data_IF_140221137913
#
_entry.id   IF_140221137913
#
_cell.length_a   1.000
_cell.length_b   1.000
_cell.length_c   1.000
_cell.angle_alpha   90.00
_cell.angle_beta   90.00
_cell.angle_gamma   90.00
#
_symmetry.space_group_name_H-M   'P 1'
#
loop_
_entity.id
_entity.type
_entity.pdbx_description
1 polymer ?
#
# COMPACT_ATOMS: atom_id res chain seq x y z
N UNK A 1 0.33 39.47 10.29
CA UNK A 1 1.02 40.54 9.76
C UNK A 1 1.75 39.64 8.61
N UNK A 2 1.61 40.80 7.78
CA UNK A 2 2.26 40.16 5.84
C UNK A 2 3.72 39.63 6.22
N UNK A 3 4.72 40.43 6.60
CA UNK A 3 6.04 39.83 7.00
C UNK A 3 6.16 38.99 8.06
N UNK A 4 5.20 38.30 8.92
CA UNK A 4 5.06 36.94 9.33
C UNK A 4 4.73 36.07 8.54
N UNK A 5 3.73 36.11 7.79
CA UNK A 5 3.15 35.50 6.70
C UNK A 5 4.14 34.87 5.42
N UNK A 6 4.99 36.13 4.98
CA UNK A 6 6.24 36.27 4.10
C UNK A 6 7.37 34.92 4.57
N UNK A 7 7.51 35.47 5.90
CA UNK A 7 8.69 34.78 6.61
C UNK A 7 8.39 32.69 6.39
N UNK A 8 6.92 32.64 7.04
CA UNK A 8 6.60 31.21 7.42
C UNK A 8 6.19 30.59 5.97
N UNK A 9 5.94 31.27 4.71
CA UNK A 9 6.40 30.76 3.64
C UNK A 9 7.46 30.72 2.86
N UNK A 10 8.35 31.13 3.45
CA UNK A 10 9.76 30.93 2.98
C UNK A 10 10.14 29.88 3.69
N UNK A 11 10.18 29.74 4.74
CA UNK A 11 10.31 28.39 5.50
C UNK A 11 10.00 27.54 5.20
N UNK A 12 8.58 27.35 5.09
CA UNK A 12 7.96 26.08 4.55
C UNK A 12 8.81 25.48 3.22
N UNK A 13 8.81 26.85 2.35
CA UNK A 13 9.23 26.47 1.06
C UNK A 13 10.80 25.75 1.10
N UNK A 14 11.79 26.35 2.06
CA UNK A 14 12.43 25.76 2.17
C UNK A 14 12.21 24.60 2.48
N UNK A 15 11.85 24.32 3.87
CA UNK A 15 11.75 23.06 4.03
C UNK A 15 10.68 21.68 3.08
N UNK A 16 10.43 21.83 2.36
CA UNK A 16 9.52 21.41 1.40
C UNK A 16 10.65 21.11 0.11
N UNK A 17 11.29 21.92 -0.25
CA UNK A 17 12.54 21.87 -0.83
C UNK A 17 13.70 21.03 -0.56
N UNK A 18 13.79 20.99 0.35
CA UNK A 18 15.14 20.09 1.47
C UNK A 18 14.56 18.88 1.72
N UNK A 19 15.63 18.08 2.30
CA UNK A 19 15.30 16.62 2.82
C UNK A 19 14.36 16.80 3.85
N UNK A 20 13.27 15.74 3.88
CA UNK A 20 12.49 15.95 5.30
C UNK A 20 12.53 14.77 5.86
N UNK A 21 12.52 13.72 5.23
CA UNK A 21 12.47 12.10 5.85
C UNK A 21 14.28 11.72 6.40
N UNK A 22 13.96 11.04 7.76
CA UNK A 22 15.22 11.45 8.16
C UNK A 22 16.13 10.17 7.93
N UNK A 23 15.90 9.74 6.50
CA UNK A 23 17.18 9.15 5.87
C UNK A 23 17.77 9.97 4.83
N UNK A 24 17.21 11.59 4.85
CA UNK A 24 17.66 12.44 4.27
C UNK A 24 17.17 12.37 2.30
N UNK A 25 16.79 11.39 2.19
CA UNK A 25 16.18 10.76 0.93
C UNK A 25 15.25 11.83 0.37
N UNK A 26 14.56 12.00 0.61
CA UNK A 26 13.21 12.41 0.06
C UNK A 26 13.02 14.12 0.20
N UNK A 27 12.68 15.10 -0.52
CA UNK A 27 11.84 16.62 -0.40
C UNK A 27 10.49 15.80 -0.01
N UNK A 28 9.85 17.04 0.39
CA UNK A 28 8.64 17.34 1.08
C UNK A 28 7.69 17.16 -0.31
N UNK A 29 7.57 17.24 -1.79
CA UNK A 29 7.04 17.03 -2.50
C UNK A 29 7.52 15.49 -2.73
N UNK A 30 8.40 14.61 -3.08
CA UNK A 30 8.03 13.23 -3.35
C UNK A 30 8.00 12.56 -2.33
N UNK A 31 8.18 12.98 -0.91
CA UNK A 31 7.69 12.39 0.34
C UNK A 31 5.72 12.62 -0.04
N UNK A 32 5.29 13.79 -0.21
CA UNK A 32 4.08 13.57 -0.43
C UNK A 32 3.39 13.15 -1.61
N UNK A 33 3.85 12.83 -2.91
CA UNK A 33 3.66 12.21 -3.81
C UNK A 33 3.70 10.19 -3.34
N UNK A 34 4.88 9.88 -2.42
CA UNK A 34 5.04 8.77 -1.98
C UNK A 34 3.85 8.34 -1.38
N UNK A 35 3.18 9.00 -0.23
CA UNK A 35 2.15 9.11 0.63
C UNK A 35 0.71 8.54 -0.51
N UNK A 36 0.46 9.60 -1.45
CA UNK A 36 -0.66 9.74 -2.08
C UNK A 36 -0.73 8.39 -2.27
N UNK A 37 0.59 7.81 -3.61
CA UNK A 37 0.63 6.74 -3.99
C UNK A 37 0.28 5.34 -3.02
N UNK A 38 0.73 5.40 -1.76
CA UNK A 38 0.76 4.27 -1.16
C UNK A 38 -0.95 4.33 -0.67
N UNK A 39 -1.31 5.87 -0.12
CA UNK A 39 -2.86 5.31 0.15
C UNK A 39 -3.55 4.30 -1.12
N UNK A 40 -3.20 5.42 -2.79
CA UNK A 40 -4.14 4.71 -3.52
C UNK A 40 -3.98 3.06 -3.79
N UNK A 41 -2.52 2.65 -3.59
CA UNK A 41 -2.67 1.31 -4.21
C UNK A 41 -2.81 0.53 -2.89
N UNK A 42 -2.07 0.44 -1.67
CA UNK A 42 -1.93 -0.31 -0.47
C UNK A 42 -3.52 0.03 0.28
N UNK A 43 -3.97 1.64 0.04
CA UNK A 43 -5.59 1.99 0.54
C UNK A 43 -5.23 2.76 1.95
N UNK A 44 -3.86 2.67 2.39
CA UNK A 44 -3.38 3.68 3.54
C UNK A 44 -2.01 3.72 3.80
N UNK A 45 -1.20 4.65 4.32
CA UNK A 45 -0.36 5.36 4.18
C UNK A 45 -0.02 5.76 5.92
N UNK A 46 1.14 5.25 6.55
CA UNK A 46 1.85 5.80 7.61
C UNK A 46 3.25 6.59 7.68
N UNK A 47 2.95 7.34 8.64
CA UNK A 47 3.84 8.20 8.37
C UNK A 47 4.39 8.59 10.13
N UNK A 48 5.86 8.61 10.53
CA UNK A 48 6.32 8.43 12.28
C UNK A 48 6.96 9.91 12.19
N UNK A 49 6.67 10.79 13.22
CA UNK A 49 7.17 11.87 13.49
C UNK A 49 8.25 11.72 14.73
N UNK A 50 9.71 12.63 13.83
CA UNK A 50 10.75 12.56 14.96
C UNK A 50 10.60 14.28 15.09
N UNK A 51 11.12 14.27 16.24
CA UNK A 51 11.21 15.86 17.09
C UNK A 51 12.60 16.16 17.23
N UNK A 52 13.74 16.44 16.70
CA UNK A 52 15.23 16.31 17.01
C UNK A 52 15.86 17.74 16.45
N UNK A 53 16.87 18.53 17.37
CA UNK A 53 17.34 19.78 16.46
C UNK A 53 18.50 18.86 15.43
N UNK A 54 18.42 17.52 15.14
CA UNK A 54 19.21 16.98 13.91
C UNK A 54 19.01 16.80 12.92
N UNK A 55 17.42 16.87 12.89
CA UNK A 55 16.81 17.03 11.49
C UNK A 55 16.65 19.21 10.85
N UNK A 56 16.50 19.01 9.52
CA UNK A 56 16.35 20.45 9.51
C UNK A 56 15.12 20.59 9.40
N UNK A 57 14.70 21.82 10.20
CA UNK A 57 13.73 22.53 11.10
C UNK A 57 13.45 22.10 12.31
N UNK A 58 13.82 21.03 12.87
CA UNK A 58 13.40 19.91 14.34
C UNK A 58 12.82 19.08 14.15
N UNK A 59 12.33 18.77 12.50
CA UNK A 59 11.20 18.24 12.01
C UNK A 59 11.66 16.61 11.37
N UNK A 60 12.05 15.48 11.47
CA UNK A 60 11.97 14.41 10.49
C UNK A 60 10.90 13.40 10.28
N UNK A 61 10.45 13.20 9.40
CA UNK A 61 9.82 12.27 8.75
C UNK A 61 10.00 10.82 8.10
N UNK A 62 9.42 10.19 8.74
CA UNK A 62 9.89 8.41 8.58
C UNK A 62 8.79 7.93 7.86
N UNK A 63 8.24 7.70 6.54
CA UNK A 63 7.20 6.65 6.04
C UNK A 63 7.66 5.45 6.37
N UNK A 64 6.65 4.62 6.76
CA UNK A 64 6.41 3.57 7.01
C UNK A 64 5.84 2.70 6.20
N UNK A 65 5.86 1.56 6.03
CA UNK A 65 5.27 0.31 4.82
C UNK A 65 3.97 -0.16 5.70
N UNK A 66 2.66 -0.30 4.88
CA UNK A 66 1.45 -0.35 5.76
C UNK A 66 1.60 -2.00 6.14
N UNK A 67 2.56 -2.82 5.37
CA UNK A 67 2.81 -3.93 6.18
C UNK A 67 3.61 -4.59 7.57
N UNK A 68 4.28 -3.25 7.92
CA UNK A 68 4.85 -3.07 9.44
C UNK A 68 3.83 -3.27 10.13
N UNK A 69 2.49 -3.12 9.96
CA UNK A 69 1.78 -2.50 11.03
C UNK A 69 0.63 -3.65 10.54
N UNK A 70 1.05 -5.08 10.91
CA UNK A 70 0.38 -6.13 10.96
C UNK A 70 -1.07 -6.12 11.14
N UNK A 71 -1.93 -6.71 10.20
CA UNK A 71 -4.14 -7.22 10.10
C UNK A 71 -3.47 -8.44 11.09
N UNK A 72 -2.70 -9.28 11.06
CA UNK A 72 -2.86 -10.57 11.89
C UNK A 72 -2.77 -9.99 13.67
N UNK A 73 -2.17 -8.89 14.00
CA UNK A 73 -2.68 -8.62 15.28
C UNK A 73 -3.62 -7.88 15.94
N UNK A 74 -4.82 -8.85 16.33
CA UNK A 74 -6.33 -8.33 17.17
C UNK A 74 -6.84 -8.94 17.97
N UNK A 75 -6.41 -7.90 19.47
CA UNK A 75 -6.53 -9.18 20.48
C UNK A 75 -6.73 -7.50 21.71
N UNK A 76 -6.52 -8.00 22.73
CA UNK A 76 -6.93 -6.93 23.92
C UNK A 76 -5.70 -6.84 24.15
N UNK A 77 -5.32 -5.45 24.35
CA UNK A 77 -3.60 -5.27 25.03
C UNK A 77 -3.57 -5.36 26.39
N UNK A 78 -2.27 -6.52 26.92
CA UNK A 78 -2.54 -6.85 28.00
C UNK A 78 -2.08 -5.37 29.14
N UNK A 79 -1.42 -4.68 28.66
CA UNK A 79 -0.95 -3.66 29.54
C UNK A 79 -2.28 -2.16 29.85
N UNK A 80 -3.12 -2.18 28.90
CA UNK A 80 -4.08 -1.39 28.62
C UNK A 80 -5.03 -1.63 29.34
N UNK A 81 -5.54 -2.69 28.32
CA UNK A 81 -6.75 -3.24 28.45
C UNK A 81 -7.87 -3.20 27.28
N UNK A 82 -7.20 -2.13 26.19
CA UNK A 82 -7.62 -1.05 25.37
C UNK A 82 -7.95 -2.96 23.97
N UNK A 83 -8.72 -2.27 23.02
CA UNK A 83 -8.89 -3.10 21.89
C UNK A 83 -7.39 -3.07 20.42
N UNK A 84 -7.04 -4.05 20.03
CA UNK A 84 -6.13 -3.68 19.06
C UNK A 84 -6.68 -4.79 18.23
N UNK A 85 -7.12 -3.95 17.13
CA UNK A 85 -7.82 -3.98 15.43
C UNK A 85 -6.63 -3.71 14.25
N UNK A 86 -6.29 -5.02 14.27
CA UNK A 86 -5.58 -4.87 12.76
C UNK A 86 -4.21 -4.02 13.10
N UNK A 87 -3.50 -4.77 14.30
CA UNK A 87 -2.38 -3.85 14.58
C UNK A 87 -2.87 -2.14 15.39
N UNK A 88 -3.58 -1.66 15.29
CA UNK A 88 -4.08 -0.40 15.86
C UNK A 88 -4.63 -0.78 17.17
N UNK A 89 -4.32 0.04 17.95
CA UNK A 89 -4.97 0.41 19.50
C UNK A 89 -5.70 0.68 19.78
N UNK A 90 -7.47 0.96 20.12
CA UNK A 90 -7.61 1.94 20.23
C UNK A 90 -8.97 1.66 21.63
N UNK A 91 -8.60 2.93 22.36
CA UNK A 91 -9.93 3.12 23.19
C UNK A 91 -11.42 2.82 23.11
N UNK A 92 -12.02 2.61 24.64
CA UNK A 92 -13.43 2.94 24.34
C UNK A 92 -14.63 3.50 23.25
N UNK A 93 -13.80 4.59 23.07
CA UNK A 93 -14.62 5.47 22.20
C UNK A 93 -14.33 5.09 20.47
N UNK A 94 -13.20 4.01 20.13
CA UNK A 94 -12.51 3.79 19.05
C UNK A 94 -11.40 5.00 18.45
N UNK A 95 -11.14 6.13 19.28
CA UNK A 95 -9.63 6.94 19.12
C UNK A 95 -8.71 5.73 18.86
N UNK A 96 -7.72 6.41 17.80
CA UNK A 96 -6.27 5.56 18.22
C UNK A 96 -5.76 6.08 19.17
N UNK A 97 -5.00 4.75 20.04
CA UNK A 97 -3.99 5.22 21.17
C UNK A 97 -2.71 4.97 20.66
N UNK A 98 -2.46 4.20 19.84
CA UNK A 98 -0.86 3.31 19.50
C UNK A 98 -0.91 2.31 18.24
N UNK A 99 -0.33 2.12 18.07
CA UNK A 99 0.27 1.16 16.92
C UNK A 99 1.40 0.15 16.86
N UNK A 100 0.89 -0.86 16.94
CA UNK A 100 1.88 -2.17 16.84
C UNK A 100 2.71 -2.47 15.63
N UNK A 101 3.52 -2.12 15.02
CA UNK A 101 4.75 -1.79 14.28
C UNK A 101 5.69 -3.21 14.50
N UNK A 102 6.18 -3.63 13.26
CA UNK A 102 7.02 -4.33 13.27
C UNK A 102 8.21 -3.83 12.79
N UNK A 103 9.67 -3.80 13.29
CA UNK A 103 10.89 -3.30 12.91
C UNK A 103 11.34 -3.97 11.39
N UNK A 104 11.77 -3.10 10.78
CA UNK A 104 12.13 -4.13 9.20
C UNK A 104 13.21 -4.50 9.19
N UNK A 105 13.35 -5.84 9.45
CA UNK A 105 14.37 -6.67 9.51
C UNK A 105 13.90 -7.58 8.81
N UNK A 106 13.11 -7.29 7.78
CA UNK A 106 13.26 -8.17 6.76
C UNK A 106 14.37 -8.74 5.33
N UNK A 107 14.99 -7.43 5.38
CA UNK A 107 16.44 -7.64 4.81
C UNK A 107 17.50 -7.80 5.80
N UNK A 108 17.70 -8.37 6.95
CA UNK A 108 19.12 -8.90 7.36
C UNK A 108 18.64 -10.07 7.84
N UNK A 109 19.52 -11.23 7.00
CA UNK A 109 19.93 -12.41 7.15
C UNK A 109 19.79 -12.76 9.25
N UNK A 110 19.36 -13.23 9.72
CA UNK A 110 19.99 -13.92 10.87
C UNK A 110 18.97 -12.73 11.83
N UNK A 111 18.38 -11.79 11.82
CA UNK A 111 17.60 -10.86 12.59
C UNK A 111 16.44 -11.33 13.72
N UNK A 112 16.52 -11.53 14.57
CA UNK A 112 15.33 -12.31 15.80
C UNK A 112 14.34 -11.17 15.14
N UNK A 113 13.62 -11.67 14.93
CA UNK A 113 11.85 -11.31 14.73
C UNK A 113 11.43 -10.78 16.35
N UNK A 114 11.74 -9.31 16.59
CA UNK A 114 11.31 -9.34 18.26
C UNK A 114 9.36 -8.89 18.05
N UNK A 115 8.79 -9.11 18.85
CA UNK A 115 7.52 -8.75 18.43
C UNK A 115 7.07 -7.04 18.06
N UNK A 116 5.93 -6.40 18.03
CA UNK A 116 5.82 -5.60 17.60
C UNK A 116 6.19 -4.79 18.43
N UNK A 117 6.52 -3.68 18.05
CA UNK A 117 6.77 -2.17 19.15
C UNK A 117 5.80 -1.50 18.75
N UNK A 118 5.12 -0.96 20.01
CA UNK A 118 4.21 -0.10 20.33
C UNK A 118 4.65 1.48 20.68
N UNK A 119 4.17 1.80 19.46
CA UNK A 119 4.15 3.35 18.92
C UNK A 119 2.91 4.06 19.40
N UNK A 120 3.18 5.64 20.25
CA UNK A 120 1.91 5.93 20.64
C UNK A 120 1.62 6.16 18.99
N UNK A 121 -0.16 6.83 19.32
CA UNK A 121 -0.30 7.33 18.05
C UNK A 121 -0.52 8.84 17.91
N UNK A 122 0.10 9.87 19.08
CA UNK A 122 0.64 11.01 18.88
C UNK A 122 2.17 11.32 18.04
N UNK A 123 2.88 9.79 17.76
CA UNK A 123 3.93 9.75 17.37
C UNK A 123 3.70 9.66 15.83
N UNK A 124 2.61 9.08 15.46
CA UNK A 124 1.90 8.39 13.76
C UNK A 124 1.02 9.28 13.36
N UNK A 125 1.21 9.21 12.07
CA UNK A 125 -0.12 9.95 11.25
C UNK A 125 -0.53 9.00 10.15
N UNK A 126 -1.61 8.63 10.48
CA UNK A 126 -2.58 7.50 9.21
C UNK A 126 -3.64 8.10 8.42
N UNK A 127 -2.74 7.71 7.27
CA UNK A 127 -3.13 8.60 6.34
C UNK A 127 -4.51 7.33 5.37
N UNK A 128 -5.61 7.21 5.49
CA UNK A 128 -6.60 6.64 4.65
C UNK A 128 -8.13 6.94 4.50
N UNK A 129 -9.16 6.74 3.25
CA UNK A 129 -10.38 7.28 3.40
C UNK A 129 -10.75 6.45 3.92
N UNK A 130 -12.05 6.78 4.98
CA UNK A 130 -12.93 6.15 5.49
C UNK A 130 -14.20 6.09 4.44
N UNK A 131 -14.68 4.52 4.62
CA UNK A 131 -15.80 4.90 3.65
C UNK A 131 -16.84 4.01 4.52
N UNK A 132 -16.89 3.34 6.06
CA UNK A 132 -17.58 3.06 6.53
C UNK A 132 -17.38 3.10 8.09
N UNK A 133 -18.24 3.77 9.07
CA UNK A 133 -18.30 3.81 10.23
C UNK A 133 -17.28 2.34 10.66
N UNK A 134 -16.55 3.07 12.14
CA UNK A 134 -15.55 2.07 12.63
C UNK A 134 -14.16 1.66 11.83
N UNK A 135 -14.54 1.49 10.77
CA UNK A 135 -12.93 1.57 10.00
C UNK A 135 -12.07 1.86 10.63
N UNK A 136 -10.74 0.69 10.91
CA UNK A 136 -9.66 0.83 11.80
C UNK A 136 -8.33 1.05 10.77
N UNK A 137 -8.61 0.53 9.18
CA UNK A 137 -7.25 0.15 8.28
C UNK A 137 -7.62 0.49 7.09
N UNK A 138 -7.25 0.92 5.90
CA UNK A 138 -7.88 1.87 4.63
C UNK A 138 -7.98 0.39 3.88
N UNK A 139 -8.77 0.65 2.71
CA UNK A 139 -9.24 -0.17 1.66
C UNK A 139 -8.13 0.60 0.45
N UNK A 140 -7.28 -0.28 -0.33
CA UNK A 140 -7.12 -0.11 -1.77
C UNK A 140 -8.18 0.81 -2.57
N UNK A 141 -7.61 1.91 -3.38
CA UNK A 141 -8.95 2.45 -4.55
C UNK A 141 -8.68 1.14 -5.91
N UNK A 142 -8.13 0.28 -5.78
CA UNK A 142 -8.65 -0.71 -6.87
C UNK A 142 -9.08 -1.92 -6.31
N UNK A 143 -9.56 -1.81 -5.28
CA UNK A 143 -10.23 -3.40 -4.53
C UNK A 143 -11.09 -3.80 -5.07
N UNK A 144 -12.43 -3.01 -5.79
CA UNK A 144 -13.39 -3.10 -6.82
C UNK A 144 -12.81 -3.43 -8.41
N UNK A 145 -11.91 -2.80 -9.03
CA UNK A 145 -11.37 -3.41 -10.27
C UNK A 145 -10.29 -4.22 -10.71
N UNK A 146 -10.21 -4.82 -9.24
CA UNK A 146 -8.93 -5.71 -9.11
C UNK A 146 -9.71 -7.23 -9.86
N UNK A 147 -10.78 -7.35 -10.00
CA UNK A 147 -10.95 -8.54 -10.64
C UNK A 147 -11.67 -8.50 -11.81
N UNK A 148 -11.97 -7.37 -12.44
CA UNK A 148 -12.03 -6.67 -13.36
C UNK A 148 -10.77 -6.37 -14.23
N UNK A 149 -9.41 -6.25 -13.72
CA UNK A 149 -8.20 -6.26 -14.58
C UNK A 149 -7.69 -7.53 -14.90
N UNK A 150 -7.87 -8.46 -13.52
CA UNK A 150 -7.46 -10.46 -13.94
C UNK A 150 -8.59 -11.17 -14.99
N UNK A 151 -9.82 -10.51 -15.15
CA UNK A 151 -10.70 -10.85 -16.32
C UNK A 151 -9.94 -10.83 -17.54
N UNK A 152 -9.53 -8.98 -17.59
CA UNK A 152 -9.07 -8.47 -18.74
C UNK A 152 -7.37 -8.92 -19.79
N UNK A 153 -7.04 -9.75 -18.21
CA UNK A 153 -5.89 -10.14 -18.54
C UNK A 153 -5.65 -11.70 -19.00
N UNK A 154 -7.02 -12.08 -18.76
CA UNK A 154 -7.04 -13.30 -19.17
C UNK A 154 -7.39 -13.48 -20.45
N UNK A 155 -8.27 -12.49 -20.76
CA UNK A 155 -8.84 -12.17 -21.91
C UNK A 155 -7.81 -11.81 -22.93
N UNK A 156 -6.81 -10.85 -22.81
CA UNK A 156 -5.80 -10.41 -23.66
C UNK A 156 -4.76 -11.84 -23.96
N UNK A 157 -4.66 -12.66 -23.01
CA UNK A 157 -4.00 -14.01 -23.27
C UNK A 157 -4.91 -15.32 -24.15
N UNK A 158 -6.36 -15.50 -24.32
CA UNK A 158 -7.26 -15.77 -25.32
C UNK A 158 -6.80 -15.17 -26.70
N UNK A 159 -7.27 -14.02 -26.29
CA UNK A 159 -6.95 -13.50 -27.81
C UNK A 159 -5.50 -13.57 -28.62
N UNK A 160 -4.50 -13.85 -27.95
CA UNK A 160 -3.27 -14.04 -28.24
C UNK A 160 -3.22 -15.66 -28.82
N UNK A 161 -3.45 -16.20 -27.50
CA UNK A 161 -4.15 -17.86 -28.41
C UNK A 161 -4.80 -17.87 -29.53
N UNK A 162 -5.83 -17.13 -29.74
CA UNK A 162 -6.73 -17.45 -30.81
C UNK A 162 -5.94 -17.20 -32.20
N UNK A 163 -5.59 -15.50 -31.93
CA UNK A 163 -4.55 -15.28 -33.14
C UNK A 163 -3.82 -16.07 -33.36
N UNK A 164 -2.57 -16.91 -32.54
CA UNK A 164 -1.80 -17.78 -32.86
C UNK A 164 -2.31 -18.64 -33.70
N UNK A 165 -3.29 -19.30 -33.18
CA UNK A 165 -3.87 -20.99 -33.75
C UNK A 165 -4.88 -20.44 -35.17
N UNK A 166 -5.30 -19.16 -35.39
CA UNK A 166 -5.81 -18.69 -36.79
C UNK A 166 -4.67 -18.43 -37.49
N UNK A 167 -3.58 -18.28 -37.21
CA UNK A 167 -2.26 -17.37 -37.84
C UNK A 167 -1.56 -18.91 -38.19
N UNK A 168 -1.93 -20.13 -37.65
CA UNK A 168 -1.37 -21.84 -38.07
C UNK A 168 -2.27 -22.43 -38.78
N UNK A 169 -3.47 -21.71 -39.20
CA UNK A 169 -4.72 -22.76 -39.47
C UNK A 169 -4.38 -22.75 -40.81
N UNK A 170 -4.19 -23.09 -41.83
CA UNK A 170 -3.98 -23.35 -43.35
C UNK A 170 -4.84 -23.24 -44.39
N UNK A 171 -6.13 -24.21 -43.87
CA UNK A 171 -6.89 -24.89 -44.36
C UNK A 171 -8.42 -25.53 -43.75
N UNK A 172 -9.60 -25.27 -43.91
CA UNK A 172 -10.85 -26.41 -43.33
C UNK A 172 -11.45 -26.59 -44.79
N UNK A 173 -11.60 -28.18 -44.73
CA UNK A 173 -12.02 -28.77 -45.39
C UNK A 173 -13.14 -29.36 -44.93
N UNK A 174 -14.18 -28.94 -45.47
CA UNK A 174 -15.98 -29.18 -45.35
C UNK A 174 -16.70 -30.19 -46.33
N UNK A 175 -16.80 -31.16 -45.84
CA UNK A 175 -17.47 -32.53 -46.63
C UNK A 175 -19.14 -32.15 -46.85
N UNK A 176 -19.89 -31.98 -47.69
CA UNK A 176 -21.14 -31.83 -48.01
C UNK A 176 -21.80 -33.16 -48.19
N UNK A 177 -21.06 -34.49 -48.22
CA UNK A 177 -21.73 -35.85 -47.83
C UNK A 177 -20.77 -36.50 -46.70
N UNK A 178 -21.41 -36.51 -45.57
CA UNK A 178 -19.86 -37.05 -44.19
C UNK A 178 -20.14 -38.75 -44.69
N UNK A 179 -20.39 -39.18 -45.35
CA UNK A 179 -20.28 -40.59 -46.34
C UNK A 179 -19.04 -40.44 -47.21
N UNK A 180 -18.19 -39.62 -47.65
CA UNK A 180 -17.30 -39.21 -48.08
C UNK A 180 -15.84 -38.75 -47.44
N UNK A 181 -16.26 -38.27 -46.66
CA UNK A 181 -15.14 -37.84 -45.17
C UNK A 181 -13.94 -38.86 -45.03
N UNK A 182 -12.65 -38.98 -45.76
CA UNK A 182 -11.83 -39.93 -45.11
C UNK A 182 -11.61 -39.85 -44.21
N UNK A 183 -12.15 -40.95 -43.48
CA UNK A 183 -11.46 -41.69 -41.77
C UNK A 183 -10.31 -41.26 -41.41
N UNK A 184 -10.03 -40.95 -40.60
CA UNK A 184 -9.42 -40.14 -39.98
C UNK A 184 -7.80 -41.65 -39.67
N UNK A 185 -6.90 -41.52 -40.39
CA UNK A 185 -5.46 -42.86 -40.14
C UNK A 185 -4.99 -42.41 -38.86
N UNK A 186 -5.20 -43.98 -37.93
CA UNK A 186 -4.64 -43.84 -36.59
C UNK A 186 -3.32 -43.76 -37.03
N UNK A 187 -2.69 -43.15 -36.05
CA UNK A 187 -0.75 -43.32 -36.38
C UNK A 187 -0.61 -42.88 -34.93
#
# INVERSE_FOLDING_TARGET
DEQTNDYIEEKFREYMNGPVTVDGRMNGHSFMALQLETVAVDGEAFERYFISREFRHGLGLQPLDPDLVSINISRIADTTGNEIRLGVEVDQFGRRVAYHVYENTQYMPGAKLYGPLRISASEIEHHYRTRRAHQTRGVTWLARVMTDIQDLGAYDEAVIIGARAGANTVAFAQWKDPSVAPTPSAN
#
